data_IF_273019054612
#
_entry.id   IF_273019054612
#
_cell.length_a   1.000
_cell.length_b   1.000
_cell.length_c   1.000
_cell.angle_alpha   90.00
_cell.angle_beta   90.00
_cell.angle_gamma   90.00
#
_symmetry.space_group_name_H-M   'P 1'
#
loop_
_entity.id
_entity.type
_entity.pdbx_description
1 polymer ?
#
# COMPACT_ATOMS: atom_id res chain seq x y z
N UNK A 1 25.45 -6.35 0.52
CA UNK A 1 24.61 -5.19 1.43
C UNK A 1 22.99 -5.90 1.26
N UNK A 2 22.77 -6.14 2.78
CA UNK A 2 21.08 -6.96 2.26
C UNK A 2 19.96 -6.24 2.16
N UNK A 3 19.61 -6.08 0.82
CA UNK A 3 18.83 -5.26 0.80
C UNK A 3 17.46 -6.28 1.23
N UNK A 4 16.63 -5.18 2.12
CA UNK A 4 15.29 -5.96 2.93
C UNK A 4 14.59 -6.56 2.18
N UNK A 5 14.80 -8.20 2.38
CA UNK A 5 13.75 -8.84 1.69
C UNK A 5 12.43 -8.81 2.05
N UNK A 6 11.82 -8.42 1.15
CA UNK A 6 10.47 -7.97 0.99
C UNK A 6 9.41 -9.22 1.12
N UNK A 7 8.40 -9.75 1.89
CA UNK A 7 7.66 -10.72 1.49
C UNK A 7 6.51 -10.37 1.30
N UNK A 8 5.14 -11.04 0.84
CA UNK A 8 3.88 -10.66 1.06
C UNK A 8 3.68 -11.33 2.16
N UNK A 9 2.76 -11.18 2.84
CA UNK A 9 2.37 -12.34 3.90
C UNK A 9 0.41 -12.93 3.51
N UNK A 10 -0.03 -11.19 2.99
CA UNK A 10 -0.97 -11.34 2.64
C UNK A 10 -1.61 -10.12 1.64
N UNK A 11 -2.46 -10.85 1.13
CA UNK A 11 -2.88 -10.22 0.00
C UNK A 11 -4.86 -10.81 -0.71
N UNK A 12 -5.57 -9.99 -0.79
CA UNK A 12 -7.12 -10.15 -0.70
C UNK A 12 -7.69 -10.21 -2.07
N UNK A 13 -6.66 -10.19 -3.17
CA UNK A 13 -6.70 -10.25 -4.23
C UNK A 13 -6.41 -12.00 -4.47
N UNK A 14 -5.30 -12.34 -3.82
CA UNK A 14 -4.93 -14.05 -3.96
C UNK A 14 -6.37 -15.00 -3.03
N UNK A 15 -6.91 -14.51 -2.17
CA UNK A 15 -7.69 -15.28 -1.72
C UNK A 15 -9.09 -16.01 -2.69
N UNK A 16 -9.52 -17.36 -2.35
CA UNK A 16 -10.80 -17.26 -2.95
C UNK A 16 -11.82 -16.37 -2.80
N UNK A 17 -12.61 -16.58 -3.72
CA UNK A 17 -13.66 -15.37 -3.59
C UNK A 17 -15.43 -16.57 -4.05
N UNK A 18 -15.76 -16.88 -2.17
CA UNK A 18 -16.93 -17.17 -2.12
C UNK A 18 -17.92 -17.18 -3.05
N UNK A 19 -18.35 -18.39 -3.50
CA UNK A 19 -19.55 -18.10 -3.89
C UNK A 19 -20.85 -17.56 -3.72
N UNK A 20 -21.24 -16.56 -4.18
CA UNK A 20 -22.43 -15.71 -3.06
C UNK A 20 -21.43 -14.25 -2.56
N UNK A 21 -19.85 -14.06 -2.46
CA UNK A 21 -19.91 -12.75 -2.06
C UNK A 21 -20.11 -11.67 -2.85
N UNK A 22 -21.33 -11.06 -3.02
CA UNK A 22 -21.20 -9.50 -3.51
C UNK A 22 -19.82 -9.06 -3.40
N UNK A 23 -19.95 -8.49 -4.56
CA UNK A 23 -18.67 -7.74 -5.16
C UNK A 23 -17.72 -6.58 -4.40
N UNK A 24 -18.22 -6.54 -3.47
CA UNK A 24 -17.49 -5.49 -2.16
C UNK A 24 -16.43 -5.64 -2.56
N UNK A 25 -15.31 -6.57 -2.87
CA UNK A 25 -14.26 -6.57 -3.62
C UNK A 25 -13.44 -5.57 -4.10
N UNK A 26 -14.45 -4.89 -5.70
CA UNK A 26 -14.37 -4.60 -6.67
C UNK A 26 -13.62 -3.31 -6.38
N UNK A 27 -13.43 -3.27 -5.59
CA UNK A 27 -13.08 -1.39 -5.46
C UNK A 27 -11.92 -0.97 -3.95
N UNK A 28 -11.63 -2.47 -3.09
CA UNK A 28 -10.63 -2.61 -1.88
C UNK A 28 -9.60 -3.59 -1.65
N UNK A 29 -8.51 -3.04 -2.09
CA UNK A 29 -7.17 -4.10 -1.79
C UNK A 29 -6.93 -4.09 -0.50
N UNK A 30 -6.46 -5.54 0.67
CA UNK A 30 -5.74 -5.39 1.49
C UNK A 30 -4.41 -6.06 1.23
N UNK A 31 -3.33 -5.79 1.82
CA UNK A 31 -1.88 -6.43 1.84
C UNK A 31 -1.52 -6.05 2.99
N UNK A 32 -0.81 -7.35 3.37
CA UNK A 32 0.43 -7.53 4.44
C UNK A 32 1.87 -7.59 3.90
N UNK A 33 2.55 -7.16 4.24
CA UNK A 33 4.20 -7.26 3.90
C UNK A 33 4.67 -7.32 4.98
N UNK A 34 5.75 -8.10 5.12
CA UNK A 34 7.44 -8.54 5.81
C UNK A 34 8.20 -7.74 5.28
N UNK A 35 9.59 -7.02 5.54
CA UNK A 35 10.53 -6.30 4.98
C UNK A 35 11.32 -6.01 6.46
N UNK A 36 12.45 -6.70 7.10
CA UNK A 36 12.20 -6.81 8.36
C UNK A 36 13.11 -5.68 8.72
N UNK A 37 13.55 -4.95 9.97
CA UNK A 37 12.32 -5.41 11.00
C UNK A 37 11.02 -5.02 10.93
N UNK A 38 10.17 -4.27 9.58
CA UNK A 38 8.88 -4.06 9.19
C UNK A 38 7.91 -4.65 8.98
N UNK A 39 7.02 -4.50 9.44
CA UNK A 39 5.69 -5.00 9.11
C UNK A 39 4.82 -4.21 8.65
N UNK A 40 4.38 -4.14 7.30
CA UNK A 40 3.63 -3.09 6.68
C UNK A 40 2.15 -3.09 6.17
N UNK A 41 0.98 -3.13 6.98
CA UNK A 41 -0.55 -3.30 6.19
C UNK A 41 -0.52 -2.14 5.50
N UNK A 42 -1.25 -2.52 4.41
CA UNK A 42 -1.66 -1.56 3.20
C UNK A 42 -2.99 -1.91 2.70
N UNK A 43 -4.04 -0.91 2.92
CA UNK A 43 -4.84 -0.79 2.24
C UNK A 43 -5.20 0.03 0.43
N UNK A 44 -5.94 -0.32 -0.36
CA UNK A 44 -5.65 0.59 -1.61
C UNK A 44 -7.39 0.78 -2.02
N UNK A 45 -7.93 1.75 -2.03
CA UNK A 45 -9.78 2.23 -1.83
C UNK A 45 -10.26 2.72 -3.05
N UNK A 46 -11.12 2.53 -4.04
CA UNK A 46 -11.49 3.66 -4.82
C UNK A 46 -12.29 4.28 -4.21
N UNK A 47 -11.84 5.73 -4.90
CA UNK A 47 -12.77 6.82 -4.66
C UNK A 47 -13.94 6.69 -5.80
N UNK A 48 -15.40 7.01 -5.01
CA UNK A 48 -16.70 7.35 -5.99
C UNK A 48 -16.36 8.74 -7.07
N UNK A 49 -16.33 8.38 -8.26
CA UNK A 49 -16.73 9.51 -9.12
C UNK A 49 -15.62 10.15 -9.78
N UNK A 50 -14.34 9.38 -9.71
CA UNK A 50 -12.98 9.59 -10.50
C UNK A 50 -11.92 8.56 -10.57
N UNK A 51 -10.83 9.04 -11.11
CA UNK A 51 -9.87 7.84 -10.97
C UNK A 51 -8.87 8.00 -9.85
N UNK A 52 -9.50 8.56 -8.64
CA UNK A 52 -8.29 8.17 -7.72
C UNK A 52 -8.89 7.20 -6.52
N UNK A 53 -7.39 6.82 -5.95
CA UNK A 53 -7.89 5.76 -5.06
C UNK A 53 -6.52 6.69 -3.80
N UNK A 54 -6.82 6.00 -2.95
CA UNK A 54 -7.06 6.17 -1.36
C UNK A 54 -6.12 5.43 -0.89
N UNK A 55 -4.80 5.03 -0.82
CA UNK A 55 -3.96 4.19 0.11
C UNK A 55 -3.49 4.40 1.82
N UNK A 56 -4.10 3.75 2.06
CA UNK A 56 -3.69 3.70 4.04
C UNK A 56 -3.14 2.62 4.69
N UNK A 57 -2.36 2.45 5.49
CA UNK A 57 -2.01 1.70 5.95
C UNK A 57 -0.84 2.08 7.26
N UNK A 58 -0.43 0.83 7.70
CA UNK A 58 0.19 1.33 9.14
C UNK A 58 1.66 0.47 9.11
N UNK A 59 2.62 1.22 9.67
CA UNK A 59 4.08 0.47 9.81
C UNK A 59 4.52 0.22 10.69
N UNK A 60 4.79 -1.22 11.18
CA UNK A 60 5.09 -1.22 12.53
C UNK A 60 6.82 -1.79 12.72
N UNK A 61 7.76 -1.63 13.39
CA UNK A 61 8.49 -2.00 14.08
C UNK A 61 8.66 -3.30 14.53
N UNK A 62 9.04 -4.15 14.46
CA UNK A 62 8.58 -5.74 15.29
C UNK A 62 9.73 -5.68 16.00
N UNK A 63 10.57 -4.72 16.03
CA UNK A 63 12.08 -5.15 17.49
C UNK A 63 11.03 -4.26 18.66
N UNK A 64 10.72 -3.02 18.05
CA UNK A 64 9.80 -2.29 19.07
C UNK A 64 8.21 -2.11 18.86
N UNK A 65 7.32 -2.34 19.35
CA UNK A 65 5.99 -1.91 18.90
C UNK A 65 5.52 -0.27 19.24
N UNK A 66 6.89 -0.20 20.32
CA UNK A 66 5.98 1.19 20.86
C UNK A 66 7.19 2.49 20.25
N UNK A 67 8.05 1.70 19.69
CA UNK A 67 8.97 2.92 19.22
C UNK A 67 8.21 2.99 17.72
N UNK A 68 6.58 3.32 17.29
CA UNK A 68 6.45 3.23 16.35
C UNK A 68 7.04 4.03 15.42
N UNK A 69 6.88 3.65 14.54
CA UNK A 69 7.79 4.64 12.74
C UNK A 69 7.22 5.90 12.53
N UNK A 70 7.13 7.07 13.58
CA UNK A 70 6.99 8.16 14.21
C UNK A 70 7.61 8.94 12.62
N UNK A 71 6.93 9.49 12.08
CA UNK A 71 7.62 10.79 11.11
C UNK A 71 8.09 10.07 9.93
N UNK A 72 7.93 8.64 9.59
CA UNK A 72 8.44 7.84 8.84
C UNK A 72 8.01 8.16 7.37
N UNK A 73 8.73 8.48 6.75
CA UNK A 73 8.40 9.07 5.13
C UNK A 73 7.55 8.35 4.09
N UNK A 74 6.83 8.44 3.83
CA UNK A 74 5.71 7.75 2.94
C UNK A 74 5.88 8.36 1.32
N UNK A 75 6.18 7.75 0.49
CA UNK A 75 6.36 8.37 -0.95
C UNK A 75 4.61 7.36 -1.89
N UNK A 76 4.03 7.95 -2.52
CA UNK A 76 3.16 7.15 -3.13
C UNK A 76 3.89 7.42 -4.89
N UNK A 77 4.01 6.72 -5.83
CA UNK A 77 4.00 7.06 -7.12
C UNK A 77 2.99 6.52 -8.08
N UNK A 78 2.45 6.79 -9.12
CA UNK A 78 1.84 6.20 -9.92
C UNK A 78 2.68 6.01 -11.25
N UNK A 79 3.81 6.33 -11.62
CA UNK A 79 4.76 6.10 -12.14
C UNK A 79 5.04 7.18 -13.26
N UNK A 80 4.20 8.44 -13.63
CA UNK A 80 3.36 9.03 -14.21
C UNK A 80 3.71 10.41 -14.26
N UNK A 81 4.29 10.25 -13.07
CA UNK A 81 4.54 12.22 -12.65
C UNK A 81 3.94 12.42 -11.68
N UNK A 82 2.63 11.67 -11.14
CA UNK A 82 2.27 11.98 -9.71
C UNK A 82 3.07 11.16 -8.67
N UNK A 83 2.57 12.17 -7.28
CA UNK A 83 4.04 11.68 -6.33
C UNK A 83 3.10 12.18 -5.29
N UNK A 84 2.87 11.80 -4.27
CA UNK A 84 2.43 12.47 -2.86
C UNK A 84 2.90 11.60 -1.93
N UNK A 85 3.49 12.32 -0.56
CA UNK A 85 4.10 12.39 0.32
C UNK A 85 2.90 12.46 1.61
N UNK A 86 3.32 11.47 2.42
CA UNK A 86 2.78 11.27 3.74
C UNK A 86 3.69 11.29 4.68
N UNK A 87 3.67 10.99 5.94
CA UNK A 87 4.32 10.86 7.13
C UNK A 87 3.29 10.08 7.94
N UNK A 88 4.02 8.94 8.47
CA UNK A 88 3.00 8.45 9.72
C UNK A 88 2.97 9.36 10.83
N UNK A 89 1.74 8.92 11.30
CA UNK A 89 1.99 9.35 12.82
C UNK A 89 2.00 8.49 13.80
N UNK A 90 2.17 9.27 15.54
CA UNK A 90 2.03 8.29 16.50
C UNK A 90 2.38 7.02 16.22
N UNK A 91 0.94 6.80 15.69
CA UNK A 91 0.69 4.98 15.69
C UNK A 91 1.07 4.38 14.39
N UNK A 92 2.19 5.09 13.66
CA UNK A 92 3.05 4.50 12.23
C UNK A 92 1.49 4.78 10.82
N UNK A 93 0.47 5.23 11.16
CA UNK A 93 -0.47 4.99 10.32
C UNK A 93 -0.43 6.41 9.36
N UNK A 94 -0.58 6.03 7.99
CA UNK A 94 -0.48 7.16 6.66
C UNK A 94 -1.93 6.96 5.99
N UNK A 95 -1.74 8.05 5.06
CA UNK A 95 -3.45 7.96 3.99
C UNK A 95 -2.83 9.06 3.18
N UNK A 96 -3.09 8.50 1.54
CA UNK A 96 -2.35 9.70 0.92
C UNK A 96 -3.50 9.06 -0.53
N UNK A 97 -3.76 10.35 -1.01
CA UNK A 97 -4.68 10.02 -2.11
C UNK A 97 -4.16 10.12 -3.57
N UNK A 98 -4.24 9.38 -4.64
CA UNK A 98 -3.17 9.57 -5.93
C UNK A 98 -4.28 9.02 -6.65
N UNK A 99 -3.68 9.56 -8.41
CA UNK A 99 -4.26 9.25 -9.44
C UNK A 99 -4.40 7.66 -9.42
N UNK A 100 -4.97 6.83 -9.96
CA UNK A 100 -5.04 5.32 -10.29
C UNK A 100 -4.59 5.42 -11.66
N UNK A 101 -3.02 4.80 -12.01
CA UNK A 101 -2.80 4.81 -13.68
C UNK A 101 -2.67 3.25 -13.71
N UNK A 102 -2.88 2.52 -12.51
CA UNK A 102 -2.20 0.90 -12.74
C UNK A 102 -0.94 0.72 -12.33
N UNK A 103 -0.11 1.76 -12.00
CA UNK A 103 1.58 1.45 -12.03
C UNK A 103 2.06 2.46 -10.66
N UNK A 104 0.89 1.96 -8.80
CA UNK A 104 1.11 2.26 -8.02
C UNK A 104 2.79 1.69 -7.68
N UNK A 105 3.67 2.70 -7.14
CA UNK A 105 4.88 2.03 -6.10
C UNK A 105 4.85 3.07 -4.92
N UNK A 106 5.20 2.34 -3.71
CA UNK A 106 5.29 2.63 -2.48
C UNK A 106 6.64 2.75 -1.65
N UNK A 107 6.67 3.72 -1.27
CA UNK A 107 8.33 3.76 -0.70
C UNK A 107 8.03 4.27 0.41
N UNK A 108 8.60 3.55 1.47
CA UNK A 108 9.09 3.91 3.10
C UNK A 108 9.96 3.97 3.29
N UNK A 109 10.81 4.69 4.01
CA UNK A 109 11.79 5.68 4.54
C UNK A 109 11.58 5.66 6.19
N UNK A 110 12.58 4.79 6.81
CA UNK A 110 12.41 5.23 8.58
C UNK A 110 13.65 5.01 9.01
N UNK A 111 14.23 6.27 9.56
CA UNK A 111 15.48 6.66 9.96
C UNK A 111 16.52 6.47 8.72
N UNK A 112 18.12 6.30 9.26
CA UNK A 112 19.06 6.30 8.13
C UNK A 112 18.96 4.85 7.40
N UNK A 113 18.12 4.31 7.26
CA UNK A 113 18.24 2.68 7.01
C UNK A 113 17.84 2.54 5.12
N UNK A 114 18.31 1.79 4.07
CA UNK A 114 17.72 1.93 2.97
C UNK A 114 16.47 2.33 2.90
N UNK A 115 15.35 2.55 1.92
CA UNK A 115 14.38 2.57 1.44
C UNK A 115 13.28 1.21 1.39
N UNK A 116 12.31 0.55 1.43
CA UNK A 116 11.57 -0.09 1.27
C UNK A 116 10.78 0.34 0.37
N UNK A 117 10.92 -0.61 -0.84
CA UNK A 117 9.88 0.00 -2.19
C UNK A 117 9.13 -1.39 -2.25
N UNK A 118 7.53 -1.07 -2.36
CA UNK A 118 6.86 -2.28 -2.79
C UNK A 118 6.31 -1.50 -4.02
N UNK A 119 6.36 -2.54 -4.91
CA UNK A 119 4.99 -2.51 -5.91
C UNK A 119 3.86 -2.72 -5.70
N UNK A 120 2.50 -1.94 -5.88
CA UNK A 120 0.92 -1.81 -5.83
C UNK A 120 0.60 -1.96 -6.95
N UNK A 121 1.25 -2.70 -8.08
CA UNK A 121 0.64 -2.67 -9.27
C UNK A 121 -0.87 -3.35 -9.59
N UNK A 122 -1.40 -3.23 -10.34
CA UNK A 122 -2.96 -3.75 -10.52
C UNK A 122 -3.61 -3.41 -8.85
N UNK A 123 -3.34 -2.27 -8.06
CA UNK A 123 -3.77 -1.94 -7.06
C UNK A 123 -5.14 -2.61 -6.83
N UNK A 124 -6.25 -2.18 -7.71
CA UNK A 124 -7.55 -2.46 -7.64
C UNK A 124 -7.95 -3.68 -8.44
N UNK A 125 -6.87 -4.27 -9.35
CA UNK A 125 -6.72 -4.94 -10.72
C UNK A 125 -6.62 -4.61 -11.53
N UNK A 126 -6.78 -5.45 -12.81
CA UNK A 126 -6.57 -4.72 -14.01
C UNK A 126 -7.98 -3.58 -14.11
N UNK A 127 -8.50 -2.84 -14.23
CA UNK A 127 -9.98 -2.04 -14.84
C UNK A 127 -9.67 -2.48 -16.34
N UNK A 128 -9.90 -3.22 -16.71
CA UNK A 128 -10.02 -4.20 -18.05
C UNK A 128 -11.31 -3.69 -18.12
N UNK A 129 -11.16 -2.45 -18.94
CA UNK A 129 -12.57 -2.26 -19.94
C UNK A 129 -13.78 -2.61 -19.89
N UNK A 130 -14.58 -2.42 -19.10
CA UNK A 130 -15.77 -2.57 -20.12
C UNK A 130 -15.87 -1.94 -21.22
N UNK A 131 -15.58 -2.45 -22.48
CA UNK A 131 -15.97 -2.35 -23.57
C UNK A 131 -17.33 -2.53 -23.80
N UNK A 132 -18.20 -1.55 -24.32
CA UNK A 132 -19.63 -1.18 -24.71
C UNK A 132 -19.75 -2.83 -25.18
#
# INVERSE_FOLDING_TARGET
GAGSRIKVLFDSFLQPVFEGARSAGAGTRQMLYRADPFQIDIQVEAKPGGNRIVVTGQVLDMRDPKVVGRDARIVLSNLQGHVVHALTNQFGEFSGEIENSGELQMTFSSGGGLPVVISLRDALGSLHEGKQ
#
